data_IF_904043402268
#
_entry.id   IF_904043402268
#
_cell.length_a   1.000
_cell.length_b   1.000
_cell.length_c   1.000
_cell.angle_alpha   90.00
_cell.angle_beta   90.00
_cell.angle_gamma   90.00
#
_symmetry.space_group_name_H-M   'P 1'
#
loop_
_entity.id
_entity.type
_entity.pdbx_description
1 polymer ?
#
# COMPACT_ATOMS: atom_id res chain seq x y z
N UNK A 1 -20.58 -27.69 -11.74
CA UNK A 1 -18.84 -27.29 -11.34
C UNK A 1 -19.22 -25.92 -12.43
N UNK A 2 -19.52 -24.88 -12.52
CA UNK A 2 -19.17 -23.86 -13.18
C UNK A 2 -20.08 -22.15 -12.47
N UNK A 3 -20.99 -21.60 -12.14
CA UNK A 3 -21.19 -20.97 -11.61
C UNK A 3 -21.22 -20.58 -10.31
N UNK A 4 -21.39 -21.44 -9.32
CA UNK A 4 -21.33 -21.46 -8.02
C UNK A 4 -19.64 -21.18 -7.69
N UNK A 5 -19.10 -22.08 -8.05
CA UNK A 5 -17.85 -21.85 -7.90
C UNK A 5 -17.28 -20.58 -8.46
N UNK A 6 -17.67 -20.19 -9.70
CA UNK A 6 -16.99 -18.64 -9.86
C UNK A 6 -17.16 -17.32 -9.13
N UNK A 7 -19.09 -17.46 -8.32
CA UNK A 7 -19.47 -16.42 -7.53
C UNK A 7 -18.55 -16.58 -6.46
N UNK A 8 -18.16 -17.99 -6.06
CA UNK A 8 -17.50 -18.09 -4.91
C UNK A 8 -15.48 -17.28 -4.95
N UNK A 9 -15.13 -17.59 -6.20
CA UNK A 9 -13.89 -16.93 -6.72
C UNK A 9 -14.05 -15.75 -6.57
N UNK A 10 -14.64 -14.96 -6.89
CA UNK A 10 -15.66 -13.66 -7.18
C UNK A 10 -15.44 -12.97 -5.37
N UNK A 11 -16.01 -13.78 -4.33
CA UNK A 11 -16.30 -13.33 -3.42
C UNK A 11 -15.34 -13.71 -2.65
N UNK A 12 -14.08 -14.22 -3.12
CA UNK A 12 -13.01 -14.45 -2.38
C UNK A 12 -11.53 -13.25 -2.74
N UNK A 13 -12.09 -13.15 -4.00
CA UNK A 13 -11.41 -11.91 -4.50
C UNK A 13 -11.77 -10.88 -4.13
N UNK A 14 -13.03 -10.53 -4.20
CA UNK A 14 -13.35 -9.06 -3.42
C UNK A 14 -12.65 -8.82 -1.79
N UNK A 15 -12.99 -9.77 -1.08
CA UNK A 15 -12.34 -10.21 0.38
C UNK A 15 -10.98 -9.82 0.55
N UNK A 16 -10.32 -10.22 -0.49
CA UNK A 16 -8.57 -10.16 -0.61
C UNK A 16 -8.58 -8.94 -0.76
N UNK A 17 -8.87 -7.92 -2.30
CA UNK A 17 -9.20 -6.79 -2.53
C UNK A 17 -9.44 -6.17 -1.23
N UNK A 18 -10.17 -6.00 -0.40
CA UNK A 18 -10.64 -5.65 0.67
C UNK A 18 -10.06 -5.46 1.78
N UNK A 19 -9.68 -6.60 2.25
CA UNK A 19 -8.05 -6.48 3.21
C UNK A 19 -6.64 -6.05 2.36
N UNK A 20 -6.56 -5.95 1.34
CA UNK A 20 -4.87 -5.00 0.63
C UNK A 20 -5.26 -3.89 0.70
N UNK A 21 -6.29 -3.43 0.33
CA UNK A 21 -6.97 -1.72 0.74
C UNK A 21 -6.98 -1.22 1.59
N UNK A 22 -7.61 -2.20 2.88
CA UNK A 22 -7.24 -1.61 4.07
C UNK A 22 -5.90 -1.91 4.81
N UNK A 23 -4.84 -2.70 4.56
CA UNK A 23 -3.64 -2.98 4.91
C UNK A 23 -3.06 -1.29 4.18
N UNK A 24 -3.33 -1.02 3.03
CA UNK A 24 -2.65 0.14 2.16
C UNK A 24 -3.19 1.35 2.93
N UNK A 25 -4.29 1.66 3.21
CA UNK A 25 -4.71 2.41 4.01
C UNK A 25 -4.13 2.94 5.28
N UNK A 26 -3.90 1.54 6.10
CA UNK A 26 -3.04 1.88 6.93
C UNK A 26 -1.25 2.15 7.39
N UNK A 27 -1.19 1.52 5.50
CA UNK A 27 0.18 1.90 5.77
C UNK A 27 0.63 3.23 5.13
N UNK A 28 0.12 3.71 4.44
CA UNK A 28 -0.41 5.04 4.40
C UNK A 28 0.07 6.12 5.70
N UNK A 29 -1.16 6.20 6.82
CA UNK A 29 -1.35 6.26 7.50
C UNK A 29 0.02 6.75 8.50
N UNK A 30 0.50 4.95 8.34
CA UNK A 30 2.29 5.19 9.18
C UNK A 30 2.85 6.13 8.18
N UNK A 31 2.78 6.25 7.17
CA UNK A 31 3.99 6.44 6.37
C UNK A 31 4.00 8.06 6.26
N UNK A 32 2.76 8.52 6.55
CA UNK A 32 2.78 10.30 7.01
C UNK A 32 3.50 10.48 8.31
N UNK A 33 2.82 9.54 9.39
CA UNK A 33 3.31 9.67 10.75
C UNK A 33 5.12 9.25 10.83
N UNK A 34 5.20 8.64 10.18
CA UNK A 34 6.78 8.11 9.91
C UNK A 34 7.77 9.68 9.75
N UNK A 35 7.28 10.17 8.46
CA UNK A 35 7.64 11.90 8.04
C UNK A 35 7.50 12.72 8.98
N UNK A 36 6.32 13.22 9.50
CA UNK A 36 6.14 13.94 10.37
C UNK A 36 7.26 13.69 11.83
N UNK A 37 7.17 12.76 12.14
CA UNK A 37 7.87 12.39 13.33
C UNK A 37 9.73 12.79 13.03
N UNK A 38 9.94 12.35 11.66
CA UNK A 38 11.28 12.83 11.01
C UNK A 38 11.64 14.29 11.23
N UNK A 39 10.58 15.54 10.45
CA UNK A 39 10.89 16.41 10.14
C UNK A 39 10.76 16.98 11.97
N UNK A 40 10.12 16.49 12.43
CA UNK A 40 10.35 17.05 13.98
C UNK A 40 11.23 16.97 14.67
N UNK A 41 11.91 15.49 14.58
CA UNK A 41 13.67 15.34 14.93
C UNK A 41 14.68 16.39 13.96
N UNK A 42 14.11 16.40 13.41
CA UNK A 42 15.09 18.01 12.18
C UNK A 42 14.66 19.35 12.49
N UNK A 43 14.12 19.33 13.75
CA UNK A 43 13.78 20.92 14.53
C UNK A 43 13.04 21.53 13.15
N UNK A 44 12.34 21.11 11.78
CA UNK A 44 11.60 21.62 10.88
C UNK A 44 9.79 21.53 11.51
N UNK A 45 9.50 22.50 11.10
CA UNK A 45 7.97 23.13 11.28
C UNK A 45 7.24 22.73 9.84
N UNK A 46 7.12 21.55 9.24
CA UNK A 46 6.41 21.22 7.73
C UNK A 46 5.26 21.37 7.73
N UNK A 47 4.95 23.03 7.08
CA UNK A 47 3.33 22.68 6.50
C UNK A 47 2.65 21.36 6.30
N UNK A 48 1.71 20.76 6.87
CA UNK A 48 0.84 19.72 6.80
C UNK A 48 0.94 19.10 5.68
N UNK A 49 0.80 19.88 4.71
CA UNK A 49 0.91 19.78 2.81
C UNK A 49 2.16 19.31 2.03
N UNK A 50 3.32 19.53 2.98
CA UNK A 50 4.18 18.88 2.59
C UNK A 50 4.34 17.27 3.44
N UNK A 51 4.10 17.19 4.67
CA UNK A 51 4.46 16.06 5.66
C UNK A 51 3.47 15.19 4.08
N UNK A 52 2.13 15.32 3.84
CA UNK A 52 1.23 14.36 2.67
C UNK A 52 2.01 14.28 1.64
N UNK A 53 2.34 15.54 1.06
CA UNK A 53 3.13 15.15 -0.63
C UNK A 53 4.32 13.55 -0.15
N UNK A 54 4.89 14.21 0.60
CA UNK A 54 6.25 13.22 0.54
C UNK A 54 5.93 11.95 1.31
N UNK A 55 4.99 11.75 1.95
CA UNK A 55 3.88 10.27 2.37
C UNK A 55 3.37 9.69 1.30
N UNK A 56 3.24 10.61 0.03
CA UNK A 56 2.68 10.24 -1.00
C UNK A 56 3.58 9.72 -1.98
N UNK A 57 4.43 10.28 -2.29
CA UNK A 57 5.84 10.25 -3.14
C UNK A 57 6.34 9.04 -2.59
N UNK A 58 6.51 8.38 -0.97
CA UNK A 58 7.10 7.49 -0.40
C UNK A 58 6.14 6.19 -0.80
N UNK A 59 4.80 6.57 -0.41
CA UNK A 59 3.81 5.46 -0.64
C UNK A 59 3.97 4.95 -2.21
N UNK A 60 3.92 6.10 -3.27
CA UNK A 60 3.74 5.32 -4.40
C UNK A 60 4.97 4.87 -4.84
N UNK A 61 6.66 5.30 -4.06
CA UNK A 61 7.67 4.51 -4.73
C UNK A 61 7.86 2.62 -4.15
N UNK A 62 7.21 2.90 -2.54
CA UNK A 62 6.68 1.36 -1.96
C UNK A 62 6.10 0.31 -3.11
N UNK A 63 4.87 0.78 -3.46
CA UNK A 63 3.97 0.49 -4.47
C UNK A 63 4.18 0.07 -6.04
N UNK A 64 5.32 0.66 -6.33
CA UNK A 64 6.23 0.58 -7.35
C UNK A 64 7.13 -0.73 -6.76
N UNK A 65 7.69 -0.86 -6.27
CA UNK A 65 8.94 -1.47 -5.72
C UNK A 65 8.33 -2.86 -5.14
N UNK A 66 6.84 -2.89 -4.60
CA UNK A 66 7.00 -3.91 -4.02
C UNK A 66 5.95 -4.71 -5.21
N UNK A 67 4.94 -3.70 -6.31
CA UNK A 67 4.44 -4.44 -7.16
C UNK A 67 4.96 -5.26 -8.23
N UNK A 68 6.20 -4.70 -8.85
CA UNK A 68 7.28 -4.96 -9.73
C UNK A 68 7.77 -6.68 -9.24
N UNK A 69 7.83 -7.00 -7.65
CA UNK A 69 7.99 -8.24 -7.02
C UNK A 69 7.08 -9.49 -7.83
N UNK A 70 6.09 -9.18 -7.75
CA UNK A 70 5.02 -9.76 -8.17
C UNK A 70 5.16 -10.09 -10.15
N UNK A 71 6.01 -9.55 -10.77
CA UNK A 71 5.66 -9.75 -12.07
C UNK A 71 6.88 -10.78 -12.75
N UNK A 72 7.74 -11.63 -11.72
CA UNK A 72 8.55 -12.40 -12.20
C UNK A 72 7.93 -13.93 -12.37
N UNK A 73 7.56 -14.45 -13.28
CA UNK A 73 6.84 -16.13 -13.07
C UNK A 73 8.09 -16.68 -12.42
N UNK A 74 7.62 -17.13 -11.45
CA UNK A 74 8.04 -18.25 -10.60
C UNK A 74 8.69 -19.46 -11.48
N UNK A 75 9.93 -19.66 -11.77
CA UNK A 75 10.99 -20.63 -12.30
C UNK A 75 10.33 -21.62 -11.68
N UNK A 76 9.45 -23.14 -12.27
CA UNK A 76 9.55 -24.04 -11.92
C UNK A 76 10.65 -25.36 -11.88
N UNK A 77 11.19 -25.28 -10.44
CA UNK A 77 12.05 -26.13 -10.06
C UNK A 77 11.89 -27.29 -9.88
#
# INVERSE_FOLDING_TARGET
MGVLNAFGSLASALIAGLVMLAFAVLSLFVTVFVVDMAAAIGGLDPDDSYVVLGATVLAGAAIVAGGVGFSFPEEEG
#
